data_IF_777168154334
#
_entry.id   IF_777168154334
#
_cell.length_a   1.000
_cell.length_b   1.000
_cell.length_c   1.000
_cell.angle_alpha   90.00
_cell.angle_beta   90.00
_cell.angle_gamma   90.00
#
_symmetry.space_group_name_H-M   'P 1'
#
loop_
_entity.id
_entity.type
_entity.pdbx_description
1 polymer ?
#
# COMPACT_ATOMS: atom_id res chain seq x y z
N UNK A 1 0.42 -16.34 32.91
CA UNK A 1 -1.14 -16.49 32.31
C UNK A 1 -1.40 -15.14 32.43
N UNK A 2 -1.93 -14.26 32.25
CA UNK A 2 -2.42 -13.03 33.07
C UNK A 2 -4.17 -12.85 32.13
N UNK A 3 -4.75 -13.66 33.51
CA UNK A 3 -6.38 -13.53 32.99
C UNK A 3 -6.71 -12.27 32.71
N UNK A 4 -7.17 -11.88 31.35
CA UNK A 4 -7.80 -11.01 30.61
C UNK A 4 -8.76 -10.08 30.98
N UNK A 5 -9.18 -9.02 31.62
CA UNK A 5 -10.12 -8.36 32.09
C UNK A 5 -11.59 -9.24 31.58
N UNK A 6 -12.50 -9.10 32.75
CA UNK A 6 -14.34 -8.99 31.34
C UNK A 6 -14.61 -7.91 30.47
N UNK A 7 -14.00 -7.07 30.65
CA UNK A 7 -14.11 -5.58 30.38
C UNK A 7 -12.99 -5.92 28.63
N UNK A 8 -12.05 -6.34 28.81
CA UNK A 8 -10.92 -6.72 27.61
C UNK A 8 -11.95 -7.65 26.94
N UNK A 9 -12.14 -9.05 26.87
CA UNK A 9 -12.73 -10.15 26.42
C UNK A 9 -13.85 -9.42 25.59
N UNK A 10 -15.37 -8.40 26.28
CA UNK A 10 -16.11 -7.75 26.16
C UNK A 10 -15.70 -7.10 24.93
N UNK A 11 -14.48 -6.53 24.87
CA UNK A 11 -14.07 -4.99 23.97
C UNK A 11 -13.63 -6.17 22.87
N UNK A 12 -12.96 -7.11 22.64
CA UNK A 12 -12.43 -7.92 21.76
C UNK A 12 -13.65 -8.96 21.31
N UNK A 13 -14.17 -9.15 22.04
CA UNK A 13 -15.69 -9.50 21.40
C UNK A 13 -16.85 -8.71 20.13
N UNK A 14 -16.58 -7.49 20.59
CA UNK A 14 -16.58 -6.46 19.70
C UNK A 14 -15.95 -5.77 18.52
N UNK A 15 -14.80 -5.59 18.75
CA UNK A 15 -14.06 -5.91 17.51
C UNK A 15 -13.93 -6.92 16.76
N UNK A 16 -14.00 -8.49 17.01
CA UNK A 16 -14.06 -9.21 16.17
C UNK A 16 -15.46 -9.44 15.54
N UNK A 17 -16.04 -9.33 15.92
CA UNK A 17 -17.90 -9.04 15.58
C UNK A 17 -17.72 -7.81 14.39
N UNK A 18 -17.34 -6.61 14.57
CA UNK A 18 -17.06 -5.76 13.77
C UNK A 18 -16.46 -5.79 13.10
N UNK A 19 -15.23 -6.46 12.78
CA UNK A 19 -13.92 -7.35 11.74
C UNK A 19 -14.80 -8.36 10.73
N UNK A 20 -15.67 -8.76 11.72
CA UNK A 20 -16.68 -10.45 10.43
C UNK A 20 -17.15 -9.53 10.04
N UNK A 21 -17.75 -8.42 10.35
CA UNK A 21 -19.05 -7.66 9.88
C UNK A 21 -18.79 -6.88 8.61
N UNK A 22 -17.14 -6.32 8.75
CA UNK A 22 -16.99 -5.79 7.65
C UNK A 22 -16.07 -6.78 6.15
N UNK A 23 -15.35 -8.16 7.34
CA UNK A 23 -14.93 -8.91 6.08
C UNK A 23 -16.56 -9.38 5.36
N UNK A 24 -17.95 -9.65 5.98
CA UNK A 24 -18.50 -10.44 6.05
C UNK A 24 -19.60 -10.03 4.49
N UNK A 25 -18.98 -8.71 3.92
CA UNK A 25 -19.65 -8.42 2.61
C UNK A 25 -19.00 -9.23 1.13
N UNK A 26 -18.97 -10.48 1.27
CA UNK A 26 -18.97 -11.24 -0.04
C UNK A 26 -19.47 -10.10 -1.53
N UNK A 27 -18.81 -8.86 -1.50
CA UNK A 27 -19.82 -8.38 -2.27
C UNK A 27 -19.08 -8.18 -3.75
N UNK A 28 -19.97 -8.11 -4.97
CA UNK A 28 -19.37 -7.93 -6.45
C UNK A 28 -17.83 -7.73 -6.44
N UNK A 29 -17.30 -6.49 -5.66
CA UNK A 29 -15.71 -6.10 -5.52
C UNK A 29 -15.16 -7.46 -5.11
N UNK A 30 -15.19 -8.37 -4.18
CA UNK A 30 -14.02 -9.86 -3.95
C UNK A 30 -14.15 -10.35 -5.33
N UNK A 31 -15.31 -10.52 -5.39
CA UNK A 31 -15.12 -11.53 -7.23
C UNK A 31 -14.27 -11.00 -7.97
N UNK A 32 -14.39 -9.62 -8.40
CA UNK A 32 -13.78 -8.71 -9.23
C UNK A 32 -12.13 -8.67 -8.78
N UNK A 33 -12.07 -8.36 -7.82
CA UNK A 33 -10.27 -8.42 -7.09
C UNK A 33 -10.07 -10.15 -7.18
N UNK A 34 -10.32 -10.80 -6.89
CA UNK A 34 -9.79 -12.04 -7.21
C UNK A 34 -9.51 -12.35 -8.35
N UNK A 35 -11.00 -12.11 -9.63
CA UNK A 35 -10.31 -12.19 -10.94
C UNK A 35 -9.24 -10.98 -11.41
N UNK A 36 -9.46 -9.83 -11.07
CA UNK A 36 -7.73 -9.20 -11.37
C UNK A 36 -6.56 -10.23 -11.41
N UNK A 37 -6.90 -10.40 -9.92
CA UNK A 37 -5.09 -10.92 -9.68
C UNK A 37 -5.26 -12.43 -10.46
N UNK A 38 -5.88 -12.93 -10.74
CA UNK A 38 -6.06 -14.62 -11.65
C UNK A 38 -5.28 -13.80 -13.36
N UNK A 39 -6.28 -12.75 -13.51
CA UNK A 39 -5.69 -12.23 -15.04
C UNK A 39 -4.17 -11.55 -14.96
N UNK A 40 -3.97 -10.67 -13.80
CA UNK A 40 -2.38 -10.36 -13.67
C UNK A 40 -1.28 -11.46 -13.74
N UNK A 41 -2.05 -12.51 -12.86
CA UNK A 41 -0.85 -13.93 -12.54
C UNK A 41 -0.90 -14.46 -14.12
N UNK A 42 -1.94 -14.15 -14.85
CA UNK A 42 -1.96 -15.23 -16.46
C UNK A 42 -2.46 -16.60 -15.71
N UNK A 43 -3.29 -16.86 -14.96
CA UNK A 43 -3.69 -17.97 -14.09
C UNK A 43 -4.47 -18.61 -14.86
N UNK A 44 -4.74 -20.34 -15.08
CA UNK A 44 -5.36 -20.68 -15.88
C UNK A 44 -6.99 -20.39 -15.19
N UNK A 45 -7.60 -20.43 -16.15
CA UNK A 45 -9.34 -20.14 -15.74
C UNK A 45 -10.12 -21.17 -15.44
N UNK A 46 -9.69 -22.46 -15.13
CA UNK A 46 -10.25 -23.79 -15.05
C UNK A 46 -11.25 -24.47 -15.79
N UNK A 47 -11.32 -24.03 -16.87
CA UNK A 47 -12.11 -24.20 -18.31
C UNK A 47 -11.28 -24.84 -19.05
N UNK A 48 -9.85 -25.24 -18.87
CA UNK A 48 -8.95 -25.87 -19.76
C UNK A 48 -9.64 -27.30 -20.24
N UNK A 49 -8.89 -27.55 -21.74
CA UNK A 49 -9.56 -29.03 -21.83
C UNK A 49 -8.07 -29.57 -22.31
N UNK A 50 -8.02 -30.81 -21.70
CA UNK A 50 -7.20 -31.61 -22.47
C UNK A 50 -6.70 -32.10 -23.75
N UNK A 51 -5.44 -31.18 -23.90
CA UNK A 51 -5.19 -30.96 -25.66
C UNK A 51 -5.57 -29.94 -26.44
N UNK A 52 -5.98 -29.05 -25.80
CA UNK A 52 -6.01 -27.52 -26.23
C UNK A 52 -4.57 -26.82 -25.82
N UNK A 53 -4.58 -25.73 -26.42
CA UNK A 53 -4.03 -24.73 -25.92
C UNK A 53 -4.18 -23.68 -24.45
N UNK A 54 -3.44 -24.19 -24.05
CA UNK A 54 -3.60 -23.29 -22.53
C UNK A 54 -2.57 -22.07 -22.37
N UNK A 55 -2.79 -21.27 -23.48
CA UNK A 55 -2.02 -20.31 -23.41
C UNK A 55 -2.74 -19.33 -22.33
N UNK A 56 -2.36 -18.38 -21.76
CA UNK A 56 -3.46 -17.27 -21.04
C UNK A 56 -2.28 -15.50 -21.89
N UNK A 57 -3.61 -14.75 -21.92
CA UNK A 57 -2.42 -13.45 -22.08
C UNK A 57 -1.99 -12.59 -20.96
N UNK A 58 -1.06 -12.50 -21.35
CA UNK A 58 -0.94 -11.53 -19.71
C UNK A 58 -1.00 -9.86 -20.02
N UNK A 59 -2.17 -9.65 -21.21
CA UNK A 59 -2.07 -7.68 -21.42
C UNK A 59 -2.32 -7.20 -20.02
N UNK A 60 -3.24 -7.56 -19.10
CA UNK A 60 -3.64 -7.15 -18.25
C UNK A 60 -2.01 -6.70 -16.95
N UNK A 61 -1.24 -7.73 -16.93
CA UNK A 61 0.11 -7.41 -16.28
C UNK A 61 1.13 -6.21 -17.09
N UNK A 62 1.05 -6.55 -18.75
CA UNK A 62 1.81 -5.56 -19.56
C UNK A 62 1.37 -4.43 -18.93
N UNK A 63 -0.40 -3.93 -18.97
CA UNK A 63 -0.55 -2.60 -19.19
C UNK A 63 -0.08 -1.80 -17.32
N UNK A 64 0.00 -2.66 -16.37
CA UNK A 64 -0.17 -2.57 -15.30
C UNK A 64 1.26 -2.07 -14.86
N UNK A 65 2.88 -2.79 -15.66
CA UNK A 65 3.64 -2.68 -15.80
C UNK A 65 4.17 -1.36 -16.80
N UNK A 66 3.75 -1.23 -17.58
CA UNK A 66 3.87 -0.22 -18.31
C UNK A 66 3.37 1.19 -17.66
N UNK A 67 2.19 1.80 -17.38
CA UNK A 67 1.62 2.51 -16.52
C UNK A 67 2.74 2.93 -15.24
N UNK A 68 3.15 1.50 -13.89
CA UNK A 68 3.69 2.04 -12.87
C UNK A 68 5.07 3.10 -13.54
N UNK A 69 5.97 3.11 -13.78
CA UNK A 69 7.03 3.82 -13.92
C UNK A 69 6.78 5.44 -14.71
N UNK A 70 5.43 5.57 -15.26
CA UNK A 70 4.95 6.99 -15.71
C UNK A 70 4.35 7.49 -14.39
N UNK A 71 3.59 6.56 -13.31
CA UNK A 71 2.95 7.26 -12.07
C UNK A 71 4.25 7.39 -11.42
N UNK A 72 5.22 6.74 -11.51
CA UNK A 72 6.47 7.08 -10.03
C UNK A 72 7.06 8.36 -10.67
N UNK A 73 7.27 8.38 -12.02
CA UNK A 73 7.58 9.80 -12.73
C UNK A 73 6.79 10.94 -12.49
N UNK A 74 5.42 11.03 -12.60
CA UNK A 74 4.79 11.93 -11.93
C UNK A 74 4.53 11.91 -10.16
N UNK A 75 4.77 11.35 -9.23
CA UNK A 75 4.84 11.48 -7.96
C UNK A 75 6.10 11.37 -7.62
N UNK A 76 7.11 10.97 -7.92
CA UNK A 76 8.68 10.48 -7.75
C UNK A 76 9.73 11.13 -7.86
N UNK A 77 9.77 11.71 -9.22
CA UNK A 77 10.70 12.60 -9.93
C UNK A 77 10.80 13.52 -9.48
N UNK A 78 10.25 14.21 -8.36
CA UNK A 78 10.66 15.75 -7.51
C UNK A 78 11.64 15.06 -6.71
N UNK A 79 12.73 16.22 -7.12
CA UNK A 79 13.62 16.92 -5.74
C UNK A 79 12.96 16.57 -4.24
N UNK A 80 11.63 17.04 -4.39
CA UNK A 80 10.75 17.59 -2.82
C UNK A 80 9.36 16.79 -3.59
N UNK A 81 9.03 15.73 -2.22
CA UNK A 81 8.16 14.89 -2.60
C UNK A 81 6.66 15.81 -1.92
N UNK A 82 7.42 16.33 -0.43
CA UNK A 82 6.48 17.39 -0.10
C UNK A 82 6.81 18.88 -0.12
N UNK A 83 6.00 20.03 -0.42
CA UNK A 83 6.68 21.00 -0.11
C UNK A 83 5.60 21.82 1.08
N UNK A 84 6.56 22.64 1.50
CA UNK A 84 5.22 23.62 2.49
C UNK A 84 5.45 24.71 2.15
N UNK A 85 4.55 25.52 2.09
CA UNK A 85 4.14 27.28 1.18
C UNK A 85 4.56 27.84 2.73
N UNK A 86 5.05 28.74 2.26
CA UNK A 86 4.94 29.65 4.18
C UNK A 86 3.78 30.92 3.57
N UNK A 87 3.25 31.25 4.50
CA UNK A 87 2.35 31.93 4.78
C UNK A 87 2.71 33.51 4.46
N UNK A 88 3.59 33.56 5.14
CA UNK A 88 4.63 35.28 5.66
C UNK A 88 5.66 34.94 5.34
N UNK A 89 6.34 36.16 5.28
CA UNK A 89 8.12 36.34 5.40
C UNK A 89 8.62 35.20 5.97
N UNK A 90 7.97 35.66 7.63
CA UNK A 90 8.99 35.11 8.56
C UNK A 90 9.05 33.49 8.45
N UNK A 91 7.79 32.64 8.13
CA UNK A 91 7.79 31.23 7.83
C UNK A 91 8.95 30.72 6.98
N UNK A 92 8.95 31.48 5.74
CA UNK A 92 10.39 30.97 4.74
C UNK A 92 10.58 30.00 5.23
N UNK A 93 11.92 30.42 6.10
CA UNK A 93 12.72 29.46 6.87
C UNK A 93 12.87 28.27 7.55
N UNK A 94 11.42 28.31 7.93
CA UNK A 94 10.68 27.61 8.92
C UNK A 94 10.24 26.48 8.05
N UNK A 95 9.51 26.87 7.05
CA UNK A 95 9.01 25.89 5.87
C UNK A 95 9.96 25.61 5.05
N UNK A 96 11.29 25.80 4.96
CA UNK A 96 11.92 25.23 3.95
C UNK A 96 12.62 24.41 4.27
N UNK A 97 13.11 24.27 6.25
CA UNK A 97 13.41 23.55 6.86
C UNK A 97 12.27 22.08 6.80
N UNK A 98 11.47 22.44 7.16
CA UNK A 98 10.23 21.33 7.58
C UNK A 98 10.06 20.47 6.66
N UNK A 99 10.17 21.01 5.03
CA UNK A 99 10.16 20.41 3.68
C UNK A 99 10.78 19.42 3.61
N UNK A 100 12.42 19.63 4.09
CA UNK A 100 13.72 19.11 3.87
C UNK A 100 13.60 18.23 4.50
N UNK A 101 13.36 18.17 6.23
CA UNK A 101 12.93 16.64 7.33
C UNK A 101 12.16 15.99 6.92
N UNK A 102 10.99 16.50 6.41
CA UNK A 102 10.20 15.75 6.08
C UNK A 102 10.32 14.89 4.74
N UNK A 103 11.06 15.44 3.69
CA UNK A 103 11.56 14.65 2.03
C UNK A 103 12.76 13.36 2.99
N UNK A 104 13.87 13.78 3.81
CA UNK A 104 14.51 13.41 4.80
C UNK A 104 13.90 11.79 5.26
N UNK A 105 12.40 12.30 6.05
CA UNK A 105 12.27 11.09 6.68
C UNK A 105 11.67 10.11 5.58
N UNK A 106 11.36 10.77 4.38
CA UNK A 106 10.07 9.96 3.82
C UNK A 106 11.16 9.45 2.35
N UNK A 107 12.67 9.73 2.16
CA UNK A 107 13.40 8.64 1.66
C UNK A 107 14.74 8.17 2.05
N UNK A 108 15.42 8.61 3.59
CA UNK A 108 15.95 7.98 4.20
C UNK A 108 15.81 7.27 5.17
N UNK A 109 14.82 7.47 6.24
CA UNK A 109 14.31 6.92 7.16
C UNK A 109 12.86 5.62 6.95
N UNK A 110 12.58 6.21 5.53
CA UNK A 110 11.52 4.88 5.20
C UNK A 110 12.23 4.96 3.64
N UNK A 111 11.70 3.71 3.43
CA UNK A 111 11.85 3.21 1.57
C UNK A 111 10.71 3.41 1.29
N UNK A 112 10.40 5.08 1.02
CA UNK A 112 9.17 5.36 0.48
C UNK A 112 8.94 5.65 -0.93
N UNK A 113 9.75 5.08 -1.60
CA UNK A 113 10.01 5.00 -3.38
C UNK A 113 9.01 3.45 -3.43
N UNK A 114 9.16 2.84 -2.97
CA UNK A 114 9.11 0.99 -2.49
C UNK A 114 7.74 0.75 -2.14
N UNK A 115 7.63 1.59 -0.69
CA UNK A 115 6.12 2.05 -0.58
C UNK A 115 5.54 2.80 -1.44
N UNK A 116 5.32 3.61 -2.50
CA UNK A 116 4.66 4.10 -3.56
C UNK A 116 4.58 3.34 -4.52
N UNK A 117 5.67 2.50 -4.79
CA UNK A 117 5.64 1.49 -5.72
C UNK A 117 4.70 0.59 -5.66
N UNK A 118 4.35 -0.19 -4.40
CA UNK A 118 3.88 -0.96 -4.07
C UNK A 118 1.79 -0.49 -3.65
N UNK A 119 2.11 0.62 -3.27
CA UNK A 119 1.02 1.17 -3.16
C UNK A 119 0.48 1.23 -4.67
N UNK A 120 0.61 2.18 -5.93
CA UNK A 120 0.47 1.98 -6.95
C UNK A 120 -0.06 0.88 -7.32
N UNK A 121 0.92 -0.13 -7.18
CA UNK A 121 0.13 -1.62 -7.86
C UNK A 121 -0.80 -2.55 -7.16
N UNK A 122 -0.86 -1.93 -6.09
CA UNK A 122 -2.30 -2.21 -5.30
C UNK A 122 -3.72 -1.40 -6.01
N UNK A 123 -3.41 -0.22 -5.81
CA UNK A 123 -4.76 0.77 -6.47
C UNK A 123 -4.71 0.23 -8.12
N UNK A 124 -4.28 0.25 -8.89
CA UNK A 124 -3.92 -0.07 -10.16
C UNK A 124 -4.95 -1.86 -10.25
N UNK A 125 -4.33 -2.50 -9.43
CA UNK A 125 -5.02 -3.81 -9.35
C UNK A 125 -6.14 -4.42 -8.88
N UNK A 126 -6.57 -4.15 -7.31
CA UNK A 126 -7.18 -3.90 -6.42
C UNK A 126 -8.42 -2.99 -6.57
N UNK A 127 -8.32 -1.69 -7.20
CA UNK A 127 -9.15 -0.98 -7.20
C UNK A 127 -8.84 0.07 -5.91
N UNK A 128 -8.49 0.05 -5.19
CA UNK A 128 -7.91 0.52 -3.65
C UNK A 128 -6.11 -0.15 -3.39
N UNK A 129 -5.61 1.02 -2.50
CA UNK A 129 -4.28 0.60 -2.17
C UNK A 129 -4.53 1.34 -0.71
N UNK A 130 -4.06 0.80 0.13
CA UNK A 130 -3.90 1.09 2.02
C UNK A 130 -2.43 0.99 2.38
N UNK A 131 -2.43 2.40 2.73
CA UNK A 131 -0.80 2.27 3.64
C UNK A 131 -1.08 2.59 4.71
N UNK A 132 -0.63 2.02 5.49
CA UNK A 132 -0.73 2.14 7.29
C UNK A 132 0.59 2.42 7.71
N UNK A 133 0.48 3.55 8.60
CA UNK A 133 1.64 4.79 9.09
C UNK A 133 1.37 4.93 10.81
N UNK A 134 2.73 4.53 10.97
CA UNK A 134 2.90 4.34 12.46
C UNK A 134 4.13 4.61 12.76
N UNK A 135 4.25 4.82 14.18
CA UNK A 135 5.60 5.26 14.84
C UNK A 135 5.94 4.00 15.55
N UNK A 136 7.42 3.81 15.41
CA UNK A 136 8.28 2.80 15.60
C UNK A 136 9.45 3.03 16.60
N UNK A 137 8.94 2.69 17.98
CA UNK A 137 9.17 3.34 18.98
C UNK A 137 10.37 2.80 19.40
N UNK A 138 10.72 1.02 18.96
CA UNK A 138 11.73 0.27 18.83
C UNK A 138 13.66 1.32 18.90
N UNK A 139 14.24 1.24 19.47
CA UNK A 139 15.31 1.62 19.39
C UNK A 139 16.55 0.32 18.24
N UNK A 140 16.34 0.28 16.78
CA UNK A 140 17.22 -0.86 16.57
C UNK A 140 18.47 -0.45 16.95
N UNK A 141 18.95 -1.30 17.88
CA UNK A 141 20.63 -1.63 18.29
C UNK A 141 21.36 -1.79 17.08
N UNK A 142 21.70 -0.92 16.40
CA UNK A 142 22.83 -0.78 15.21
C UNK A 142 24.40 -1.88 16.11
N UNK A 143 24.12 -2.92 15.76
CA UNK A 143 25.68 -3.24 15.98
C UNK A 143 26.47 -3.65 14.94
N UNK A 144 27.63 -2.58 14.97
CA UNK A 144 28.56 -2.45 14.54
C UNK A 144 29.98 -3.74 14.28
N UNK A 145 29.91 -3.95 12.97
CA UNK A 145 30.92 -4.87 12.55
C UNK A 145 32.19 -4.50 12.24
#
# INVERSE_FOLDING_TARGET
>A
TTALSDKETELLSKVRSEITDALGYMDEISDQREKAQEYYYALPFGNEVEGRSQYVDSTVQDTIEWIKPSLMRVFGAGDEMVKFSPHGPEDVPMAEQATDYVNYVFTKDNPGWEILYSWFHDALLQKNGIVKVWWNEYEEERREE
#
